data_IF_108167880947
#
_entry.id   IF_108167880947
#
_cell.length_a   1.000
_cell.length_b   1.000
_cell.length_c   1.000
_cell.angle_alpha   90.00
_cell.angle_beta   90.00
_cell.angle_gamma   90.00
#
_symmetry.space_group_name_H-M   'P 1'
#
loop_
_entity.id
_entity.type
_entity.pdbx_description
1 polymer ?
#
# COMPACT_ATOMS: atom_id res chain seq x y z
N UNK A 1 3.53 -10.25 18.54
CA UNK A 1 3.59 -9.25 17.25
C UNK A 1 5.09 -9.88 16.24
N UNK A 2 4.54 -10.16 14.95
CA UNK A 2 5.51 -10.68 14.34
C UNK A 2 6.50 -9.32 13.79
N UNK A 3 7.26 -9.76 13.58
CA UNK A 3 8.62 -8.18 13.47
C UNK A 3 9.06 -9.29 11.92
N UNK A 4 8.26 -8.48 11.07
CA UNK A 4 8.61 -8.53 9.85
C UNK A 4 9.59 -7.36 9.37
N UNK A 5 10.95 -7.94 8.51
CA UNK A 5 11.69 -6.83 8.12
C UNK A 5 11.20 -6.15 6.66
N UNK A 6 12.39 -4.74 6.35
CA UNK A 6 12.05 -4.23 4.84
C UNK A 6 12.67 -4.72 4.14
N UNK A 7 12.26 -4.76 3.16
CA UNK A 7 13.25 -5.06 1.49
C UNK A 7 13.83 -3.27 1.63
N UNK A 8 15.28 -3.69 1.48
CA UNK A 8 15.82 -2.81 1.00
C UNK A 8 15.34 -2.11 -0.17
N UNK A 9 15.30 -0.71 -0.41
CA UNK A 9 15.07 0.09 -1.40
C UNK A 9 15.79 -0.08 -2.74
N UNK A 10 17.31 -0.07 -2.53
CA UNK A 10 18.41 -0.27 -3.16
C UNK A 10 18.47 -1.54 -3.91
N UNK A 11 17.93 -2.87 -3.30
CA UNK A 11 18.15 -4.31 -3.53
C UNK A 11 17.05 -4.56 -4.38
N UNK A 12 16.18 -3.73 -4.54
CA UNK A 12 14.68 -3.87 -5.51
C UNK A 12 15.00 -4.03 -7.00
N UNK A 13 15.26 -4.96 -7.26
CA UNK A 13 15.81 -5.21 -9.06
C UNK A 13 14.34 -4.77 -9.99
N UNK A 14 13.46 -5.67 -9.37
CA UNK A 14 11.92 -5.37 -10.39
C UNK A 14 11.74 -3.47 -10.19
N UNK A 15 11.47 -2.92 -11.48
CA UNK A 15 11.45 -1.51 -11.61
C UNK A 15 10.03 -1.17 -11.07
N UNK A 16 8.88 -2.04 -11.37
CA UNK A 16 7.38 -1.64 -11.37
C UNK A 16 7.49 -1.23 -9.80
N UNK A 17 7.47 -2.87 -9.06
CA UNK A 17 7.79 -2.84 -7.51
C UNK A 17 8.38 -1.40 -7.12
N UNK A 18 9.89 -0.68 -7.83
CA UNK A 18 10.69 0.18 -7.14
C UNK A 18 9.52 1.47 -7.62
N UNK A 19 8.81 1.84 -8.49
CA UNK A 19 8.56 2.77 -8.92
C UNK A 19 7.05 2.65 -7.68
N UNK A 20 6.48 1.73 -7.29
CA UNK A 20 5.43 1.89 -5.97
C UNK A 20 5.41 2.42 -5.18
N UNK A 21 7.36 1.87 -4.77
CA UNK A 21 7.67 2.98 -3.13
C UNK A 21 7.86 3.97 -3.25
N UNK A 22 8.90 4.62 -4.79
CA UNK A 22 8.98 5.94 -4.75
C UNK A 22 7.76 6.53 -5.23
N UNK A 23 6.58 6.15 -5.24
CA UNK A 23 5.32 7.04 -5.56
C UNK A 23 4.92 6.93 -3.82
N UNK A 24 4.84 5.94 -3.04
CA UNK A 24 4.42 5.82 -2.03
C UNK A 24 5.25 6.87 -0.83
N UNK A 25 6.53 7.10 -1.32
CA UNK A 25 7.49 8.07 -0.64
C UNK A 25 7.00 9.55 -1.09
N UNK A 26 6.41 9.57 -2.43
CA UNK A 26 6.23 11.03 -2.57
C UNK A 26 5.20 11.14 -2.24
N UNK A 27 3.56 10.43 -1.93
CA UNK A 27 2.60 10.33 -1.93
C UNK A 27 2.25 10.56 -0.52
N UNK A 28 3.27 9.81 0.13
CA UNK A 28 3.02 9.38 1.79
C UNK A 28 1.59 8.38 2.22
N UNK A 29 0.95 8.13 1.03
CA UNK A 29 0.09 6.86 1.19
C UNK A 29 0.10 5.76 -0.42
N UNK A 30 -0.42 4.75 -0.18
CA UNK A 30 -0.28 4.00 1.41
C UNK A 30 1.19 3.80 1.51
N UNK A 31 1.41 3.93 3.13
CA UNK A 31 2.49 4.22 3.89
C UNK A 31 3.59 3.36 3.08
N UNK A 32 4.93 4.36 3.47
CA UNK A 32 6.03 3.55 2.14
C UNK A 32 6.63 2.61 2.87
N UNK A 33 6.98 2.19 4.59
CA UNK A 33 7.26 1.17 5.46
C UNK A 33 6.23 -0.15 5.25
N UNK A 34 5.12 -0.16 4.96
CA UNK A 34 4.24 -1.21 4.87
C UNK A 34 4.44 -1.64 3.42
N UNK A 35 4.40 -0.69 2.34
CA UNK A 35 4.80 -1.29 1.21
C UNK A 35 6.29 -1.72 0.59
N UNK A 36 7.47 -1.70 1.82
CA UNK A 36 8.73 -2.33 1.83
C UNK A 36 8.34 -3.43 2.77
N UNK A 37 7.29 -4.23 3.41
CA UNK A 37 7.54 -5.07 3.72
C UNK A 37 6.20 -5.66 2.90
N UNK A 38 5.54 -5.47 1.93
CA UNK A 38 5.13 -6.32 0.84
C UNK A 38 5.92 -6.61 -0.06
N UNK A 39 7.16 -5.29 -0.22
CA UNK A 39 7.87 -5.81 -1.36
C UNK A 39 8.66 -7.32 -1.25
N UNK A 40 8.86 -7.75 -0.26
CA UNK A 40 9.58 -9.15 -0.26
C UNK A 40 8.79 -10.14 -0.64
N UNK A 41 7.51 -9.99 -1.13
CA UNK A 41 6.84 -11.02 -2.00
C UNK A 41 6.57 -9.84 -3.61
N UNK A 42 7.57 -9.72 -4.53
CA UNK A 42 6.26 -8.66 -5.37
C UNK A 42 4.83 -9.33 -6.01
N UNK A 43 4.38 -10.36 -5.82
CA UNK A 43 3.06 -10.50 -6.33
C UNK A 43 2.33 -9.87 -5.17
N UNK A 44 2.47 -9.85 -4.00
CA UNK A 44 1.72 -9.39 -2.86
C UNK A 44 1.52 -7.51 -3.40
N UNK A 45 2.60 -7.34 -3.32
CA UNK A 45 2.97 -5.53 -3.25
C UNK A 45 2.26 -5.13 -4.66
N UNK A 46 2.03 -6.10 -6.06
CA UNK A 46 1.39 -5.51 -6.95
C UNK A 46 0.29 -6.22 -6.65
N UNK A 47 -0.35 -6.96 -5.96
CA UNK A 47 -1.92 -7.04 -6.24
C UNK A 47 -2.73 -5.82 -5.35
N UNK A 48 -2.02 -5.72 -3.85
CA UNK A 48 -2.03 -4.48 -3.27
C UNK A 48 -2.31 -3.51 -3.75
N UNK A 49 -1.38 -2.85 -4.05
CA UNK A 49 -1.30 -1.20 -5.47
C UNK A 49 -2.30 -1.68 -6.73
N UNK A 50 -2.51 -2.49 -7.26
CA UNK A 50 -3.52 -2.35 -8.03
C UNK A 50 -4.77 -2.70 -7.42
N UNK A 51 -5.10 -3.15 -6.62
CA UNK A 51 -6.38 -3.31 -6.13
C UNK A 51 -7.21 -2.02 -5.45
N UNK A 52 -6.01 -1.40 -4.47
CA UNK A 52 -5.83 0.05 -3.81
C UNK A 52 -6.48 1.03 -4.94
N UNK A 53 -5.40 1.11 -5.56
CA UNK A 53 -5.67 2.03 -6.75
C UNK A 53 -6.82 2.05 -7.54
N UNK A 54 -7.64 0.86 -7.94
CA UNK A 54 -8.44 1.01 -8.75
C UNK A 54 -10.08 1.12 -7.43
N UNK A 55 -9.69 0.44 -6.15
CA UNK A 55 -10.83 0.53 -5.31
C UNK A 55 -10.86 2.53 -4.63
N UNK A 56 -9.61 2.90 -4.72
CA UNK A 56 -9.63 4.00 -3.51
C UNK A 56 -9.51 5.62 -4.90
N UNK A 57 -8.97 5.50 -5.74
CA UNK A 57 -8.43 6.05 -6.64
C UNK A 57 -9.50 5.95 -7.70
N UNK A 58 -10.18 5.20 -8.64
CA UNK A 58 -10.67 4.87 -9.64
C UNK A 58 -12.24 4.15 -9.24
N UNK A 59 -12.78 4.05 -8.15
CA UNK A 59 -14.15 3.46 -7.74
C UNK A 59 -14.95 4.83 -8.02
N UNK A 60 -16.68 4.19 -7.94
CA UNK A 60 -17.73 5.39 -8.05
C UNK A 60 -17.99 5.96 -6.65
N UNK A 61 -17.20 5.13 -5.53
CA UNK A 61 -17.99 5.73 -4.20
C UNK A 61 -16.94 7.31 -4.12
N UNK A 62 -17.51 8.44 -3.41
CA UNK A 62 -16.58 9.62 -3.21
C UNK A 62 -15.49 9.17 -2.21
N UNK A 63 -14.25 9.82 -1.98
CA UNK A 63 -13.39 9.70 -1.56
C UNK A 63 -13.65 9.93 0.21
N UNK A 64 -13.99 10.66 0.32
CA UNK A 64 -14.75 11.20 1.62
C UNK A 64 -15.09 9.66 2.22
N UNK A 65 -16.36 9.71 1.49
CA UNK A 65 -16.91 8.08 2.34
C UNK A 65 -16.27 7.20 2.36
N UNK A 66 -15.05 6.65 1.32
CA UNK A 66 -13.63 5.55 1.36
C UNK A 66 -13.00 6.25 2.75
N UNK A 67 -12.93 7.40 2.76
CA UNK A 67 -11.84 7.30 4.33
C UNK A 67 -12.88 7.62 5.60
N UNK A 68 -14.20 7.72 5.71
CA UNK A 68 -14.72 7.60 6.89
C UNK A 68 -15.29 5.83 7.11
N UNK A 69 -15.31 4.99 5.74
CA UNK A 69 -15.49 3.97 6.20
C UNK A 69 -14.39 2.68 6.72
N UNK A 70 -12.96 3.83 5.58
CA UNK A 70 -11.79 2.98 6.27
C UNK A 70 -11.54 3.70 7.39
N UNK A 71 -11.76 4.24 8.65
CA UNK A 71 -11.77 4.51 10.30
C UNK A 71 -13.00 3.49 10.64
N UNK A 72 -13.64 3.77 10.47
CA UNK A 72 -15.30 2.64 10.52
C UNK A 72 -14.67 1.53 10.89
N UNK A 73 -14.22 0.70 9.98
CA UNK A 73 -13.66 -0.51 9.81
C UNK A 73 -12.05 -0.68 10.78
N UNK A 74 -10.97 0.73 11.15
CA UNK A 74 -10.10 -0.15 11.66
C UNK A 74 -10.31 0.58 13.08
N UNK A 75 -11.56 0.71 13.04
CA UNK A 75 -12.33 1.01 15.01
C UNK A 75 -12.90 0.06 15.22
N UNK A 76 -13.57 -1.46 14.25
CA UNK A 76 -14.14 -2.14 14.32
C UNK A 76 -13.59 -2.99 14.73
N UNK A 77 -12.35 -3.40 14.35
CA UNK A 77 -11.64 -4.38 15.11
C UNK A 77 -10.98 -4.50 16.27
N UNK A 78 -11.72 -5.44 16.95
CA UNK A 78 -11.54 -5.53 18.46
C UNK A 78 -9.68 -6.34 18.49
#
# INVERSE_FOLDING_TARGET
MARISYVDPDSISDPEVRAFIEEAVRVGTPRPEIQLIRAHVPAVIRSFVYTWKSLFKRGIVDHELKELLRLRVARSLD
#
